data_IF_186163279879
#
_entry.id   IF_186163279879
#
_cell.length_a   1.000
_cell.length_b   1.000
_cell.length_c   1.000
_cell.angle_alpha   90.00
_cell.angle_beta   90.00
_cell.angle_gamma   90.00
#
_symmetry.space_group_name_H-M   'P 1'
#
loop_
_entity.id
_entity.type
_entity.pdbx_description
1 polymer ?
#
# COMPACT_ATOMS: atom_id res chain seq x y z
N UNK A 1 -10.94 32.24 62.96
CA UNK A 1 -12.32 31.20 61.72
C UNK A 1 -11.79 31.66 59.99
N UNK A 2 -10.50 31.96 60.22
CA UNK A 2 -10.00 32.64 58.27
C UNK A 2 -9.10 31.87 58.61
N UNK A 3 -7.79 31.34 59.05
CA UNK A 3 -7.02 30.31 58.72
C UNK A 3 -7.25 28.85 58.50
N UNK A 4 -8.52 27.98 58.72
CA UNK A 4 -9.06 27.16 58.54
C UNK A 4 -9.34 26.97 56.65
N UNK A 5 -9.78 28.14 56.38
CA UNK A 5 -9.95 27.98 54.90
C UNK A 5 -9.39 28.36 53.94
N UNK A 6 -8.16 28.94 54.15
CA UNK A 6 -6.65 29.05 53.21
C UNK A 6 -6.20 27.38 52.89
N UNK A 7 -5.87 26.72 54.04
CA UNK A 7 -5.64 25.35 54.31
C UNK A 7 -6.06 24.82 52.54
N UNK A 8 -7.53 24.59 52.98
CA UNK A 8 -8.70 23.71 52.35
C UNK A 8 -8.46 24.12 50.68
N UNK A 9 -8.43 25.13 50.73
CA UNK A 9 -8.54 26.21 48.81
C UNK A 9 -7.57 25.64 48.60
N UNK A 10 -6.15 25.82 49.01
CA UNK A 10 -4.40 25.44 48.79
C UNK A 10 -4.52 23.69 48.49
N UNK A 11 -5.38 22.94 49.14
CA UNK A 11 -5.04 21.84 48.90
C UNK A 11 -6.04 21.08 47.59
N UNK A 12 -6.91 21.83 47.45
CA UNK A 12 -8.02 21.19 46.07
C UNK A 12 -7.08 22.06 44.32
N UNK A 13 -5.95 22.59 44.45
CA UNK A 13 -5.38 23.16 43.86
C UNK A 13 -4.66 22.22 43.09
N UNK A 14 -4.06 21.15 43.44
CA UNK A 14 -2.68 20.43 43.56
C UNK A 14 -2.52 19.33 43.09
N UNK A 15 -4.20 18.56 42.81
CA UNK A 15 -4.45 17.32 42.71
C UNK A 15 -5.00 17.09 41.18
N UNK A 16 -4.74 17.71 40.00
CA UNK A 16 -5.45 17.29 38.77
C UNK A 16 -4.95 18.42 37.95
N UNK A 17 -2.88 18.39 37.72
CA UNK A 17 -2.57 18.46 36.27
C UNK A 17 -1.72 17.62 36.29
N UNK A 18 -1.98 16.45 36.47
CA UNK A 18 -1.42 15.02 35.60
C UNK A 18 -1.86 15.71 34.09
N UNK A 19 -1.34 16.50 33.13
CA UNK A 19 -1.68 16.37 32.12
C UNK A 19 -0.69 15.37 31.34
N UNK A 20 -1.07 14.27 31.43
CA UNK A 20 -1.35 13.21 30.68
C UNK A 20 -1.18 13.89 28.61
N UNK A 21 0.37 14.47 29.14
CA UNK A 21 0.61 14.15 27.37
C UNK A 21 1.00 13.06 27.22
N UNK A 22 -0.48 12.52 26.16
CA UNK A 22 -0.58 11.31 25.20
C UNK A 22 -0.04 12.28 24.38
N UNK A 23 1.71 11.65 24.23
CA UNK A 23 2.41 11.29 23.16
C UNK A 23 1.36 10.78 22.07
N UNK A 24 0.73 11.70 21.31
CA UNK A 24 0.15 11.03 20.21
C UNK A 24 1.30 10.97 18.81
N UNK A 25 1.97 9.60 19.38
CA UNK A 25 3.09 8.95 18.29
C UNK A 25 1.41 8.56 17.04
N UNK A 26 2.02 9.95 16.32
CA UNK A 26 1.24 9.75 14.95
C UNK A 26 1.88 8.57 14.61
N UNK A 27 0.47 7.12 14.59
CA UNK A 27 2.02 6.03 13.24
C UNK A 27 2.13 6.70 12.38
N UNK A 28 3.15 7.18 11.88
CA UNK A 28 3.56 7.17 10.85
C UNK A 28 3.01 5.79 9.72
N UNK A 29 2.24 6.62 8.45
CA UNK A 29 1.32 5.43 7.86
C UNK A 29 2.46 4.73 7.27
N UNK A 30 2.79 3.24 7.50
CA UNK A 30 3.52 2.86 6.86
C UNK A 30 3.02 2.21 5.77
N UNK A 31 3.49 2.37 4.31
CA UNK A 31 3.00 1.54 3.33
C UNK A 31 3.84 0.40 3.16
N UNK A 32 3.21 -0.52 2.15
CA UNK A 32 3.47 -1.70 1.39
C UNK A 32 4.62 -1.60 0.89
N UNK A 33 5.53 -2.11 0.72
CA UNK A 33 6.53 -1.76 -0.56
C UNK A 33 6.21 -2.83 -1.36
N UNK A 34 7.27 -2.41 -2.53
CA UNK A 34 7.00 -2.82 -4.45
C UNK A 34 6.33 -4.62 -4.22
N UNK A 35 6.82 -5.05 -3.37
CA UNK A 35 6.62 -6.73 -3.44
C UNK A 35 5.58 -7.20 -3.15
N UNK A 36 5.17 -6.55 -1.82
CA UNK A 36 4.05 -6.35 -0.58
C UNK A 36 2.94 -6.10 -2.37
N UNK A 37 3.08 -5.00 -2.53
CA UNK A 37 2.37 -4.17 -3.48
C UNK A 37 1.99 -5.31 -4.95
N UNK A 38 2.70 -5.59 -5.51
CA UNK A 38 2.98 -6.61 -6.29
C UNK A 38 1.91 -8.07 -5.97
N UNK A 39 2.25 -8.33 -5.35
CA UNK A 39 1.42 -9.74 -4.53
C UNK A 39 0.02 -9.64 -4.24
N UNK A 40 -0.36 -8.43 -3.68
CA UNK A 40 -1.76 -7.76 -3.86
C UNK A 40 -1.95 -7.75 -4.87
N UNK A 41 -1.50 -6.94 -6.03
CA UNK A 41 -2.57 -6.62 -7.16
C UNK A 41 -2.23 -7.91 -7.73
N UNK A 42 -1.37 -8.63 -7.74
CA UNK A 42 -1.60 -10.03 -9.15
C UNK A 42 -2.28 -10.90 -8.42
N UNK A 43 -2.61 -11.40 -7.07
CA UNK A 43 -4.50 -11.88 -6.26
C UNK A 43 -5.27 -11.63 -6.97
N UNK A 44 -5.25 -9.70 -7.06
CA UNK A 44 -6.44 -9.15 -7.38
C UNK A 44 -6.72 -9.07 -8.70
N UNK A 45 -5.75 -9.09 -9.75
CA UNK A 45 -5.67 -8.95 -11.06
C UNK A 45 -5.49 -10.32 -11.88
N UNK A 46 -5.04 -11.38 -11.23
CA UNK A 46 -4.31 -12.80 -11.73
C UNK A 46 -3.13 -12.07 -12.69
N UNK A 47 -2.64 -13.28 -13.02
CA UNK A 47 -1.11 -14.23 -13.08
C UNK A 47 -1.41 -12.84 -15.00
N UNK A 48 -1.91 -12.50 -15.35
CA UNK A 48 -2.24 -11.74 -16.36
C UNK A 48 -1.74 -10.55 -16.06
N UNK A 49 -1.51 -10.25 -14.90
CA UNK A 49 -1.05 -8.65 -14.38
C UNK A 49 0.46 -8.42 -14.79
N UNK A 50 1.31 -9.72 -14.79
CA UNK A 50 2.52 -9.67 -14.20
C UNK A 50 3.50 -8.79 -14.85
N UNK A 51 3.39 -9.01 -16.79
CA UNK A 51 4.11 -7.63 -17.35
C UNK A 51 3.97 -6.59 -16.69
N UNK A 52 2.75 -5.78 -16.14
CA UNK A 52 2.19 -4.59 -15.86
C UNK A 52 2.98 -4.16 -14.77
N UNK A 53 2.65 -5.30 -13.62
CA UNK A 53 2.95 -5.53 -12.27
C UNK A 53 4.42 -5.12 -12.38
N UNK A 54 5.40 -6.02 -13.09
CA UNK A 54 6.72 -6.40 -13.09
C UNK A 54 7.40 -4.37 -13.32
N UNK A 55 6.49 -4.27 -14.78
CA UNK A 55 7.25 -2.98 -15.26
C UNK A 55 6.76 -1.67 -13.96
N UNK A 56 5.53 -1.64 -13.34
CA UNK A 56 4.90 -0.39 -13.02
C UNK A 56 5.33 -0.56 -11.41
N UNK A 57 5.42 -1.74 -10.77
CA UNK A 57 5.57 -1.92 -8.93
C UNK A 57 7.39 -1.79 -8.86
N UNK A 58 7.37 -3.35 -9.37
CA UNK A 58 8.53 -4.16 -9.15
C UNK A 58 9.95 -3.26 -9.74
N UNK A 59 10.02 -2.56 -11.02
CA UNK A 59 10.95 -1.66 -11.19
C UNK A 59 11.52 -0.22 -11.13
N UNK A 60 10.29 0.13 -10.15
CA UNK A 60 10.15 1.14 -10.00
C UNK A 60 9.96 1.14 -8.00
N UNK A 61 11.35 0.75 -7.89
CA UNK A 61 11.86 0.88 -6.39
C UNK A 61 12.08 1.99 -5.93
N UNK A 62 12.48 3.29 -6.51
CA UNK A 62 12.46 4.42 -5.88
C UNK A 62 10.81 5.55 -5.03
N UNK A 63 9.97 4.65 -5.64
CA UNK A 63 8.87 4.84 -5.87
C UNK A 63 7.80 4.30 -4.59
N UNK A 64 8.14 3.02 -4.92
CA UNK A 64 7.47 1.64 -4.57
C UNK A 64 8.15 1.47 -3.04
N UNK A 65 9.65 1.48 -2.88
CA UNK A 65 10.74 0.88 -1.46
C UNK A 65 10.20 -0.49 -2.09
N UNK A 66 11.46 -0.73 -1.26
CA UNK A 66 11.73 -2.32 -0.58
C UNK A 66 13.02 -2.49 -1.17
N UNK A 67 14.03 -3.30 -0.69
CA UNK A 67 15.42 -3.59 -0.85
C UNK A 67 15.21 -4.84 -1.35
N UNK A 68 16.19 -5.15 -2.31
CA UNK A 68 16.37 -6.68 -2.74
C UNK A 68 17.49 -7.19 -2.21
N UNK A 69 17.05 -8.99 -1.78
CA UNK A 69 18.17 -9.02 -1.74
C UNK A 69 18.99 -9.65 -2.79
N UNK A 70 20.90 -8.86 -2.23
CA UNK A 70 21.39 -9.24 -3.07
C UNK A 70 22.45 -10.51 -3.04
N UNK A 71 22.48 -11.11 -2.12
CA UNK A 71 23.02 -12.72 -1.55
C UNK A 71 21.69 -13.33 -2.16
N UNK A 72 20.81 -13.55 -2.40
CA UNK A 72 20.04 -14.36 -3.06
C UNK A 72 20.28 -14.26 -4.87
N UNK A 73 20.86 -13.34 -5.29
CA UNK A 73 20.68 -12.91 -6.50
C UNK A 73 22.37 -13.38 -6.76
N UNK A 74 23.68 -13.16 -6.01
CA UNK A 74 24.53 -14.07 -6.16
C UNK A 74 24.54 -15.61 -6.29
N UNK A 75 23.66 -16.20 -5.25
CA UNK A 75 23.93 -17.44 -4.49
C UNK A 75 22.63 -18.25 -5.84
N UNK A 76 21.98 -17.38 -6.75
CA UNK A 76 20.73 -18.53 -7.55
C UNK A 76 21.39 -18.73 -8.87
N UNK A 77 22.68 -18.16 -9.52
CA UNK A 77 23.51 -18.53 -10.39
C UNK A 77 24.37 -20.11 -10.03
N UNK A 78 23.57 -20.96 -9.91
CA UNK A 78 23.91 -22.82 -9.99
C UNK A 78 24.64 -22.47 -11.48
N UNK A 79 25.53 -23.59 -11.34
CA UNK A 79 26.76 -24.09 -12.06
C UNK A 79 26.05 -25.00 -13.22
N UNK A 80 24.67 -24.99 -12.97
CA UNK A 80 24.32 -25.99 -14.18
C UNK A 80 22.66 -25.39 -14.64
N UNK A 81 22.78 -23.86 -14.69
CA UNK A 81 21.86 -22.72 -15.67
C UNK A 81 20.76 -22.91 -15.26
N UNK A 82 20.08 -23.59 -14.16
CA UNK A 82 18.45 -24.08 -13.93
C UNK A 82 18.13 -23.37 -12.79
N UNK A 83 17.49 -21.79 -13.07
CA UNK A 83 17.09 -20.23 -12.69
C UNK A 83 16.23 -20.74 -11.88
N UNK A 84 15.54 -21.17 -10.93
CA UNK A 84 13.96 -20.79 -10.46
C UNK A 84 14.10 -19.16 -10.04
N UNK A 85 13.73 -18.16 -11.04
CA UNK A 85 13.20 -17.15 -10.74
C UNK A 85 12.21 -16.39 -9.90
N UNK A 86 12.98 -16.65 -8.43
CA UNK A 86 11.88 -15.91 -7.55
C UNK A 86 12.06 -14.14 -7.57
N UNK A 87 11.36 -13.73 -8.39
CA UNK A 87 10.90 -12.19 -8.55
C UNK A 87 11.05 -11.45 -7.39
N UNK A 88 10.63 -11.82 -6.04
CA UNK A 88 10.25 -11.18 -5.23
C UNK A 88 11.13 -10.67 -4.56
N UNK A 89 12.43 -11.23 -4.98
CA UNK A 89 13.69 -10.83 -4.42
C UNK A 89 15.24 -10.14 -4.98
N UNK A 90 14.54 -9.98 -6.21
CA UNK A 90 15.50 -9.05 -7.87
C UNK A 90 15.39 -8.35 -7.58
N UNK A 91 17.07 -7.78 -7.88
CA UNK A 91 17.05 -6.30 -7.99
C UNK A 91 16.77 -6.41 -9.52
N UNK A 92 15.72 -5.16 -9.65
CA UNK A 92 15.55 -4.71 -11.17
C UNK A 92 16.55 -3.61 -11.91
N UNK A 93 17.57 -2.75 -10.52
CA UNK A 93 18.59 -2.04 -11.33
C UNK A 93 19.88 -2.51 -10.77
N UNK A 94 19.96 -3.41 -10.52
CA UNK A 94 21.04 -4.07 -10.34
C UNK A 94 21.48 -3.85 -8.80
N UNK A 95 22.81 -4.27 -7.95
CA UNK A 95 22.93 -3.76 -6.39
C UNK A 95 22.57 -2.09 -6.09
N UNK A 96 22.09 -1.06 -6.94
CA UNK A 96 21.82 -0.14 -6.70
C UNK A 96 20.19 -0.37 -5.70
N UNK A 97 19.69 -1.07 -5.93
CA UNK A 97 18.15 -1.11 -4.36
C UNK A 97 18.15 -1.71 -3.79
N UNK A 98 19.56 -1.85 -3.17
CA UNK A 98 20.03 -2.89 -1.78
C UNK A 98 19.91 -1.89 -0.29
N UNK A 99 19.81 -0.89 -0.63
CA UNK A 99 20.23 0.20 0.35
C UNK A 99 18.84 1.01 0.38
N UNK A 100 18.10 0.41 -0.03
CA UNK A 100 16.87 1.31 -0.15
C UNK A 100 15.87 0.71 0.66
N UNK A 101 15.56 2.05 1.57
CA UNK A 101 14.50 2.04 2.61
C UNK A 101 13.39 0.52 2.57
N UNK A 102 13.03 -0.37 3.55
CA UNK A 102 12.00 -1.15 3.50
C UNK A 102 10.18 -0.49 3.54
N UNK A 103 10.76 0.84 4.44
CA UNK A 103 9.32 0.93 4.55
C UNK A 103 8.37 2.16 3.76
N UNK A 104 7.79 2.06 2.88
CA UNK A 104 7.10 3.21 2.00
C UNK A 104 6.70 4.40 2.72
N UNK A 105 6.72 5.27 2.05
CA UNK A 105 6.14 6.66 3.18
C UNK A 105 5.25 7.24 1.36
N UNK A 106 3.96 8.11 1.99
CA UNK A 106 3.19 8.58 1.35
C UNK A 106 3.76 9.80 0.40
N UNK A 107 3.61 9.59 -1.02
CA UNK A 107 3.87 10.95 -1.60
C UNK A 107 2.91 10.40 -2.61
N UNK A 108 2.98 12.29 -3.33
CA UNK A 108 2.11 12.23 -4.63
C UNK A 108 2.18 11.78 -5.73
N UNK A 109 3.35 11.18 -5.93
CA UNK A 109 4.10 10.41 -7.04
C UNK A 109 3.79 8.65 -6.56
N UNK A 110 3.72 8.30 -5.61
CA UNK A 110 3.36 7.28 -5.48
C UNK A 110 2.19 6.72 -5.74
N UNK A 111 1.08 7.79 -5.41
CA UNK A 111 -0.38 7.75 -5.60
C UNK A 111 -0.81 7.99 -6.87
N UNK A 112 -0.19 9.05 -7.71
CA UNK A 112 0.02 8.89 -9.22
C UNK A 112 0.23 7.63 -10.06
N UNK A 113 1.24 7.45 -9.54
CA UNK A 113 1.61 5.75 -10.17
C UNK A 113 0.88 4.93 -10.21
N UNK A 114 0.85 4.89 -8.69
CA UNK A 114 -0.37 3.74 -8.48
C UNK A 114 -1.83 3.52 -9.37
N UNK A 115 -2.57 4.68 -9.36
CA UNK A 115 -3.65 5.09 -10.04
C UNK A 115 -3.25 4.73 -11.77
N UNK A 116 -2.15 5.28 -12.05
CA UNK A 116 -1.91 4.83 -13.67
C UNK A 116 -1.53 3.63 -13.94
N UNK A 117 -1.21 2.72 -12.75
CA UNK A 117 -1.17 1.11 -12.80
C UNK A 117 -2.40 0.43 -12.84
N UNK A 118 -3.34 1.04 -12.12
CA UNK A 118 -4.65 0.41 -11.54
C UNK A 118 -5.66 0.79 -12.86
N UNK A 119 -5.76 2.04 -13.86
CA UNK A 119 -6.10 2.01 -14.78
C UNK A 119 -5.53 0.69 -15.94
N UNK A 120 -4.02 1.09 -16.19
CA UNK A 120 -3.72 -0.01 -17.09
C UNK A 120 -4.21 -1.49 -16.85
N UNK A 121 -4.40 -1.97 -15.66
CA UNK A 121 -4.59 -3.51 -15.40
C UNK A 121 -6.12 -3.51 -15.51
N UNK A 122 -6.76 -2.58 -15.61
CA UNK A 122 -8.40 -2.03 -15.90
C UNK A 122 -8.91 -2.50 -17.39
N UNK A 123 -7.74 -1.36 -18.42
CA UNK A 123 -7.42 -0.79 -19.50
C UNK A 123 -6.83 -2.39 -20.70
N UNK A 124 -6.32 -2.65 -19.75
CA UNK A 124 -5.63 -4.41 -20.42
C UNK A 124 -6.92 -5.82 -20.02
N UNK A 125 -7.68 -5.92 -21.83
CA UNK A 125 -8.85 -6.76 -21.34
C UNK A 125 -8.62 -8.76 -20.37
N UNK A 126 -7.20 -8.86 -20.84
CA UNK A 126 -7.22 -10.60 -19.82
C UNK A 126 -7.12 -10.15 -17.97
N UNK A 127 -6.31 -8.71 -18.18
CA UNK A 127 -6.47 -8.79 -16.42
C UNK A 127 -7.37 -8.51 -15.81
N UNK A 128 -8.59 -7.42 -16.95
CA UNK A 128 -10.09 -7.38 -17.18
C UNK A 128 -10.65 -8.25 -16.70
N UNK A 129 -10.69 -9.55 -17.99
CA UNK A 129 -11.57 -10.02 -17.76
C UNK A 129 -11.02 -11.18 -16.44
N UNK A 130 -10.27 -11.37 -16.26
CA UNK A 130 -9.85 -12.51 -14.60
C UNK A 130 -10.89 -11.85 -13.67
N UNK A 131 -10.70 -9.89 -13.19
CA UNK A 131 -10.85 -8.93 -12.41
C UNK A 131 -12.40 -9.13 -12.15
N UNK A 132 -12.73 -8.94 -13.48
CA UNK A 132 -14.52 -8.98 -13.70
C UNK A 132 -15.13 -10.22 -13.31
N UNK A 133 -14.41 -11.52 -13.48
CA UNK A 133 -15.10 -13.08 -13.57
C UNK A 133 -14.53 -13.27 -11.84
N UNK A 134 -13.64 -12.63 -11.13
CA UNK A 134 -13.55 -12.94 -9.78
C UNK A 134 -14.61 -12.47 -8.97
N UNK A 135 -14.58 -10.95 -9.67
CA UNK A 135 -15.82 -9.78 -8.69
C UNK A 135 -17.17 -10.28 -9.50
N UNK A 136 -17.64 -10.48 -9.97
CA UNK A 136 -18.55 -10.60 -10.68
C UNK A 136 -19.40 -8.90 -11.30
N UNK A 137 -18.31 -7.62 -11.61
CA UNK A 137 -18.21 -6.96 -12.12
C UNK A 137 -18.61 -7.18 -13.95
N UNK A 138 -19.60 -6.04 -14.15
CA UNK A 138 -20.33 -6.03 -15.46
C UNK A 138 -19.74 -4.65 -16.45
N UNK A 139 -19.41 -3.58 -15.60
CA UNK A 139 -18.86 -3.16 -16.38
C UNK A 139 -17.50 -1.99 -15.70
N UNK A 140 -16.59 -2.20 -16.77
CA UNK A 140 -15.31 -1.61 -16.82
C UNK A 140 -15.15 -0.52 -16.91
N UNK A 141 -15.97 0.75 -17.09
CA UNK A 141 -16.19 2.06 -16.33
C UNK A 141 -16.46 2.69 -15.37
N UNK A 142 -17.03 1.80 -14.77
CA UNK A 142 -17.55 1.81 -13.26
C UNK A 142 -16.33 1.38 -12.47
N UNK A 143 -14.99 1.00 -12.64
CA UNK A 143 -14.09 0.30 -12.14
C UNK A 143 -12.85 1.78 -11.83
N UNK A 144 -13.16 1.71 -13.75
CA UNK A 144 -12.09 3.66 -13.62
C UNK A 144 -12.67 4.53 -12.66
N UNK A 145 -13.77 4.39 -12.39
CA UNK A 145 -14.27 5.65 -11.85
C UNK A 145 -14.29 5.66 -10.44
N UNK A 146 -14.20 4.35 -9.52
CA UNK A 146 -13.98 3.89 -8.40
C UNK A 146 -12.20 4.15 -8.07
N UNK A 147 -11.88 4.67 -8.77
CA UNK A 147 -10.33 4.68 -8.63
C UNK A 147 -9.97 6.37 -8.37
N UNK A 148 -10.81 6.65 -8.71
CA UNK A 148 -10.92 8.20 -8.55
C UNK A 148 -11.93 8.46 -7.25
N UNK A 149 -11.36 8.73 -6.13
CA UNK A 149 -11.49 9.24 -4.62
C UNK A 149 -13.32 9.98 -4.53
N UNK A 150 -13.34 10.54 -5.54
CA UNK A 150 -14.78 11.65 -5.39
C UNK A 150 -16.05 11.28 -6.14
N UNK A 151 -16.43 10.19 -6.69
CA UNK A 151 -17.71 9.54 -6.93
C UNK A 151 -18.43 9.14 -6.47
N UNK A 152 -20.06 9.81 -5.79
CA UNK A 152 -20.62 8.94 -5.46
C UNK A 152 -21.26 7.64 -6.57
N UNK A 153 -20.77 6.63 -6.88
CA UNK A 153 -20.95 5.25 -7.77
C UNK A 153 -22.31 4.70 -6.75
N UNK A 154 -23.10 4.56 -8.00
CA UNK A 154 -24.33 3.55 -7.20
C UNK A 154 -24.14 2.20 -6.90
N UNK A 155 -23.07 1.95 -6.60
CA UNK A 155 -22.46 0.25 -6.49
C UNK A 155 -23.40 -0.23 -5.55
N UNK A 156 -24.26 -0.95 -5.16
CA UNK A 156 -24.76 -1.73 -4.18
C UNK A 156 -23.94 -1.89 -3.28
N UNK A 157 -24.24 -1.93 -1.82
CA UNK A 157 -23.37 -2.12 -0.54
C UNK A 157 -22.42 -3.27 -0.72
N UNK A 158 -22.82 -4.37 -0.97
CA UNK A 158 -22.20 -5.13 -0.99
C UNK A 158 -20.88 -5.58 -2.18
N UNK A 159 -21.16 -5.10 -3.31
CA UNK A 159 -20.39 -4.17 -4.26
C UNK A 159 -19.49 -3.41 -4.32
N UNK A 160 -20.04 -2.53 -3.05
CA UNK A 160 -18.78 -1.56 -2.83
C UNK A 160 -17.81 -1.76 -1.12
N UNK A 161 -18.59 -2.88 -1.07
CA UNK A 161 -17.74 -3.41 0.09
C UNK A 161 -16.22 -4.63 -0.44
N UNK A 162 -17.00 -5.39 -1.61
CA UNK A 162 -16.16 -6.25 -2.81
C UNK A 162 -15.20 -5.83 -3.12
N UNK A 163 -16.09 -4.40 -4.28
CA UNK A 163 -14.81 -3.06 -4.81
C UNK A 163 -14.13 -2.24 -3.60
N UNK A 164 -13.32 -2.86 -2.78
CA UNK A 164 -12.37 -2.32 -2.06
C UNK A 164 -11.43 -1.70 -2.76
N UNK A 165 -12.15 -1.08 -3.93
CA UNK A 165 -10.84 -0.37 -4.76
C UNK A 165 -10.43 0.53 -4.28
N UNK A 166 -9.67 0.65 -2.85
CA UNK A 166 -8.67 1.13 -2.03
C UNK A 166 -7.69 0.90 -2.44
N UNK A 167 -7.34 -0.33 -2.93
CA UNK A 167 -5.53 -0.90 -3.62
C UNK A 167 -5.56 0.72 -4.36
N UNK A 168 -6.21 0.85 -5.24
CA UNK A 168 -5.96 1.85 -6.21
C UNK A 168 -6.48 3.79 -5.94
N UNK A 169 -7.34 3.90 -4.77
CA UNK A 169 -7.58 5.14 -3.90
C UNK A 169 -6.15 5.26 -2.61
N UNK A 170 -6.51 6.47 -2.45
CA UNK A 170 -5.71 6.99 -1.41
C UNK A 170 -5.41 6.46 0.08
N UNK A 171 -7.12 5.96 0.69
CA UNK A 171 -7.31 5.74 1.48
C UNK A 171 -7.44 3.80 1.73
N UNK A 172 -6.60 3.20 1.31
CA UNK A 172 -6.38 1.62 1.30
C UNK A 172 -5.69 0.76 1.09
N UNK A 173 -5.42 -0.42 1.55
CA UNK A 173 -4.37 -1.61 1.36
C UNK A 173 -3.14 -1.25 1.21
N UNK A 174 -3.00 -0.03 0.45
CA UNK A 174 -1.04 0.14 0.70
C UNK A 174 -1.01 0.39 2.00
N UNK A 175 -1.80 0.85 3.33
CA UNK A 175 -1.29 0.90 4.56
C UNK A 175 -1.04 -0.71 4.86
N UNK A 176 -0.56 -0.94 6.28
CA UNK A 176 0.01 -1.76 6.86
C UNK A 176 -0.86 -1.55 8.27
#
# INVERSE_FOLDING_TARGET
MYKLRIILLNLLLTTFSVTYGSSYITKKDIYLNRFQLYEVLKDKFGTQSEDILINNILKNSSIFFGPCDIYGQVYKTTKDGSSVRNIQAECFSGLSENKINVNAGANSLRKSWLLKTCIELVENDKTYGFFSNKYKIKNKKDIVRAFYNNTKTGFSAATKKILTAKVCSSSGWQKL
#
